data_IF_277431609448
#
_entry.id   IF_277431609448
#
_cell.length_a   1.000
_cell.length_b   1.000
_cell.length_c   1.000
_cell.angle_alpha   90.00
_cell.angle_beta   90.00
_cell.angle_gamma   90.00
#
_symmetry.space_group_name_H-M   'P 1'
#
loop_
_entity.id
_entity.type
_entity.pdbx_description
1 polymer ?
#
# COMPACT_ATOMS: atom_id res chain seq x y z
N UNK A 1 -29.13 7.36 16.48
CA UNK A 1 -28.33 5.93 16.23
C UNK A 1 -29.51 5.16 16.95
N UNK A 2 -30.06 4.60 16.32
CA UNK A 2 -30.68 3.43 16.91
C UNK A 2 -30.03 1.92 17.38
N UNK A 3 -29.97 1.83 18.65
CA UNK A 3 -29.00 0.68 19.22
C UNK A 3 -29.31 -0.74 17.99
N UNK A 4 -28.58 -1.25 18.00
CA UNK A 4 -29.02 -2.40 17.20
C UNK A 4 -29.65 -3.54 17.63
N UNK A 5 -30.94 -4.03 17.96
CA UNK A 5 -31.82 -5.13 19.12
C UNK A 5 -30.39 -5.82 19.00
N UNK A 6 -30.48 -7.11 19.35
CA UNK A 6 -29.64 -8.89 19.41
C UNK A 6 -30.17 -9.47 18.41
N UNK A 7 -31.23 -9.67 18.49
CA UNK A 7 -31.91 -10.23 17.49
C UNK A 7 -32.16 -10.05 16.25
N UNK A 8 -31.70 -8.36 15.97
CA UNK A 8 -31.14 -8.07 14.34
C UNK A 8 -29.63 -8.81 14.01
N UNK A 9 -28.83 -8.42 15.23
CA UNK A 9 -27.57 -8.84 14.69
C UNK A 9 -27.32 -10.26 14.38
N UNK A 10 -28.37 -11.35 14.97
CA UNK A 10 -28.34 -12.72 15.02
C UNK A 10 -29.39 -13.02 13.46
N UNK A 11 -30.00 -12.60 13.14
CA UNK A 11 -30.94 -12.16 11.85
C UNK A 11 -29.80 -12.18 10.72
N UNK A 12 -29.03 -11.16 11.14
CA UNK A 12 -27.88 -10.67 9.91
C UNK A 12 -26.98 -11.47 9.65
N UNK A 13 -26.64 -12.49 10.86
CA UNK A 13 -25.23 -13.54 10.54
C UNK A 13 -25.99 -14.39 9.83
N UNK A 14 -27.29 -14.99 10.66
CA UNK A 14 -28.04 -16.04 9.62
C UNK A 14 -28.68 -15.99 8.57
N UNK A 15 -29.16 -14.71 8.14
CA UNK A 15 -29.64 -14.71 7.10
C UNK A 15 -29.45 -15.31 5.95
N UNK A 16 -29.85 -16.35 5.16
CA UNK A 16 -29.83 -16.56 3.24
C UNK A 16 -30.01 -15.59 2.93
N UNK A 17 -30.24 -14.47 3.29
CA UNK A 17 -30.42 -13.41 2.17
C UNK A 17 -29.26 -12.33 1.99
N UNK A 18 -29.34 -11.94 0.49
CA UNK A 18 -27.94 -11.46 -0.08
C UNK A 18 -27.70 -10.14 0.82
N UNK A 19 -26.72 -9.25 1.28
CA UNK A 19 -26.62 -8.40 1.85
C UNK A 19 -26.98 -7.13 0.75
N UNK A 20 -27.37 -5.89 1.06
CA UNK A 20 -27.89 -4.83 0.33
C UNK A 20 -26.61 -4.30 -0.45
N UNK A 21 -27.16 -4.18 -1.95
CA UNK A 21 -25.45 -4.42 -2.82
C UNK A 21 -24.31 -2.77 -2.40
N UNK A 22 -25.01 -2.01 -1.95
CA UNK A 22 -24.16 -1.21 -0.76
C UNK A 22 -23.30 -1.53 0.01
N UNK A 23 -23.89 -2.57 1.22
CA UNK A 23 -22.92 -3.58 1.86
C UNK A 23 -22.46 -4.20 1.47
N UNK A 24 -22.46 -5.12 0.24
CA UNK A 24 -21.16 -5.92 -0.76
C UNK A 24 -20.09 -4.86 -1.24
N UNK A 25 -20.43 -3.84 -1.41
CA UNK A 25 -19.25 -3.18 -2.36
C UNK A 25 -18.84 -2.34 -1.70
N UNK A 26 -19.46 -2.03 0.07
CA UNK A 26 -18.68 -1.58 1.43
C UNK A 26 -17.63 -2.73 1.22
N UNK A 27 -18.06 -3.58 1.76
CA UNK A 27 -17.37 -5.27 2.21
C UNK A 27 -16.07 -5.13 1.03
N UNK A 28 -15.99 -5.35 -0.32
CA UNK A 28 -15.20 -5.16 -1.18
C UNK A 28 -14.30 -4.13 -1.15
N UNK A 29 -14.57 -3.07 -0.58
CA UNK A 29 -13.65 -2.27 -0.58
C UNK A 29 -12.54 -2.35 1.22
N UNK A 30 -13.27 -2.98 1.50
CA UNK A 30 -12.78 -3.13 3.09
C UNK A 30 -11.47 -4.31 2.83
N UNK A 31 -11.91 -5.28 1.63
CA UNK A 31 -11.44 -6.33 1.50
C UNK A 31 -10.32 -5.64 0.62
N UNK A 32 -10.31 -4.88 -0.21
CA UNK A 32 -9.20 -4.16 -1.04
C UNK A 32 -8.59 -3.19 0.14
N UNK A 33 -8.56 -2.71 0.86
CA UNK A 33 -7.99 -1.71 1.71
C UNK A 33 -7.24 -2.68 2.86
N UNK A 34 -7.69 -3.85 3.48
CA UNK A 34 -6.89 -5.29 3.45
C UNK A 34 -5.52 -5.88 3.00
N UNK A 35 -6.16 -5.93 1.84
CA UNK A 35 -4.77 -6.85 0.74
C UNK A 35 -4.08 -5.69 0.84
N UNK A 36 -4.06 -4.53 0.26
CA UNK A 36 -3.25 -3.23 0.55
C UNK A 36 -2.79 -3.26 1.71
N UNK A 37 -2.93 -3.80 2.91
CA UNK A 37 -1.84 -4.42 4.00
C UNK A 37 -0.55 -4.38 3.84
N UNK A 38 -0.70 -5.19 2.60
CA UNK A 38 0.48 -6.05 1.84
C UNK A 38 1.91 -4.67 2.23
N UNK A 39 1.30 -3.59 2.36
CA UNK A 39 2.25 -2.26 2.48
C UNK A 39 3.44 -2.65 3.63
N UNK A 40 3.07 -3.56 4.60
CA UNK A 40 4.19 -3.67 5.68
C UNK A 40 4.49 -4.88 5.42
N UNK A 41 5.09 -5.81 4.45
CA UNK A 41 5.88 -6.36 3.89
C UNK A 41 7.01 -6.25 3.30
N UNK A 42 7.11 -4.53 3.08
CA UNK A 42 8.21 -3.85 2.00
C UNK A 42 9.23 -3.24 2.45
N UNK A 43 8.84 -3.33 3.80
CA UNK A 43 9.97 -2.06 4.65
C UNK A 43 11.18 -3.32 4.80
N UNK A 44 11.33 -4.64 5.45
CA UNK A 44 12.38 -5.51 5.40
C UNK A 44 13.30 -5.73 3.80
N UNK A 45 12.58 -5.59 2.97
CA UNK A 45 13.29 -5.52 1.45
C UNK A 45 14.53 -4.56 1.52
N UNK A 46 15.55 -4.41 2.53
CA UNK A 46 16.86 -3.10 2.55
C UNK A 46 17.85 -3.64 1.31
N UNK A 47 17.87 -2.15 0.40
CA UNK A 47 19.31 -2.13 -0.37
C UNK A 47 20.52 -1.66 0.31
N UNK A 48 21.26 -1.93 -0.52
CA UNK A 48 21.62 -2.33 -1.82
C UNK A 48 21.44 -3.64 -2.08
N UNK A 49 21.89 -4.88 -0.49
CA UNK A 49 21.85 -6.06 -1.30
C UNK A 49 21.12 -7.21 -0.99
N UNK A 50 19.92 -6.75 -0.47
CA UNK A 50 18.70 -7.37 -0.23
C UNK A 50 19.06 -8.53 0.98
N UNK A 51 20.34 -8.21 1.76
CA UNK A 51 20.14 -9.73 3.11
C UNK A 51 21.05 -10.63 2.27
N UNK A 52 21.57 -10.58 1.17
CA UNK A 52 22.72 -11.18 0.02
C UNK A 52 24.37 -11.59 1.28
N UNK A 53 24.79 -10.27 1.73
CA UNK A 53 26.18 -11.01 2.58
C UNK A 53 25.86 -11.41 4.05
N UNK A 54 24.59 -10.90 4.24
CA UNK A 54 24.36 -11.70 5.93
C UNK A 54 23.85 -13.22 5.58
N UNK A 55 23.07 -13.83 4.76
CA UNK A 55 22.18 -14.98 4.35
C UNK A 55 20.80 -14.60 4.94
N UNK A 56 20.45 -13.00 4.75
CA UNK A 56 18.50 -13.12 5.47
C UNK A 56 18.63 -11.86 4.68
N UNK A 57 16.93 -11.38 5.31
CA UNK A 57 16.67 -10.66 4.31
C UNK A 57 15.56 -11.58 3.15
N UNK A 58 15.36 -10.71 1.93
CA UNK A 58 14.97 -11.52 0.94
C UNK A 58 15.68 -12.16 -0.25
N UNK A 59 17.16 -12.23 0.31
CA UNK A 59 18.22 -13.53 0.00
C UNK A 59 17.60 -14.61 0.46
N UNK A 60 17.52 -14.58 1.81
CA UNK A 60 17.04 -16.17 2.62
C UNK A 60 15.90 -16.49 1.86
N UNK A 61 14.44 -15.65 1.94
CA UNK A 61 13.76 -16.26 1.95
C UNK A 61 13.35 -16.88 -0.12
N UNK A 62 14.03 -15.95 -0.63
CA UNK A 62 14.41 -16.54 -2.22
C UNK A 62 15.07 -17.76 -2.11
N UNK A 63 16.21 -18.17 -1.44
CA UNK A 63 17.23 -19.36 -1.60
C UNK A 63 16.29 -20.37 -0.79
N UNK A 64 14.97 -20.50 0.20
CA UNK A 64 14.02 -21.44 0.04
C UNK A 64 13.18 -22.43 -1.39
N UNK A 65 13.12 -21.72 -1.88
CA UNK A 65 12.80 -22.28 -3.35
C UNK A 65 13.67 -23.40 -3.91
N UNK A 66 14.85 -22.81 -3.41
CA UNK A 66 16.00 -23.93 -4.07
C UNK A 66 16.47 -25.27 -2.86
N UNK A 67 16.40 -24.74 -1.73
CA UNK A 67 16.61 -25.69 -0.58
C UNK A 67 14.99 -26.43 0.00
N UNK A 68 14.10 -26.14 -0.35
CA UNK A 68 12.42 -27.08 -0.17
C UNK A 68 12.04 -26.76 -1.68
N UNK A 69 12.28 -27.72 -2.54
CA UNK A 69 11.50 -27.15 -3.92
C UNK A 69 9.75 -27.36 -3.80
N UNK A 70 9.22 -26.97 -3.89
CA UNK A 70 8.02 -27.03 -4.34
C UNK A 70 7.69 -27.58 -5.71
N UNK A 71 7.80 -26.81 -6.81
CA UNK A 71 7.80 -27.21 -7.96
C UNK A 71 9.30 -26.62 -9.04
N UNK A 72 9.75 -28.10 -9.64
CA UNK A 72 11.31 -28.12 -9.93
C UNK A 72 11.55 -27.11 -10.96
N UNK A 73 10.82 -26.89 -11.77
CA UNK A 73 10.82 -26.01 -12.90
C UNK A 73 10.98 -24.73 -12.08
N UNK A 74 10.07 -23.93 -11.23
CA UNK A 74 10.27 -23.07 -10.64
C UNK A 74 11.91 -22.58 -10.00
N UNK A 75 12.18 -23.59 -9.63
CA UNK A 75 13.31 -23.77 -7.92
C UNK A 75 14.97 -23.42 -9.45
N UNK A 76 14.48 -24.22 -10.53
CA UNK A 76 15.20 -24.37 -11.47
C UNK A 76 15.64 -23.07 -12.04
N UNK A 77 14.65 -22.24 -12.45
CA UNK A 77 14.34 -20.70 -12.78
C UNK A 77 15.06 -20.05 -11.54
N UNK A 78 14.75 -20.02 -10.15
CA UNK A 78 15.30 -19.27 -8.77
C UNK A 78 16.83 -19.54 -9.51
N UNK A 79 17.40 -20.67 -9.00
CA UNK A 79 18.80 -21.13 -9.06
C UNK A 79 19.66 -20.60 -10.40
N UNK A 80 19.04 -20.88 -11.65
CA UNK A 80 19.98 -19.73 -12.67
C UNK A 80 19.86 -18.98 -13.21
N UNK A 81 18.84 -18.14 -12.77
CA UNK A 81 18.01 -16.95 -13.60
C UNK A 81 18.40 -15.83 -12.14
N UNK A 82 17.19 -15.97 -11.31
CA UNK A 82 17.00 -14.85 -10.42
C UNK A 82 18.22 -15.14 -9.30
N UNK A 83 18.87 -16.15 -8.47
CA UNK A 83 20.25 -16.13 -7.72
C UNK A 83 20.68 -15.41 -8.17
N UNK A 84 21.64 -15.78 -9.46
CA UNK A 84 22.91 -15.21 -10.33
C UNK A 84 22.03 -13.52 -10.71
N UNK A 85 21.13 -13.13 -10.54
CA UNK A 85 21.13 -11.69 -10.95
C UNK A 85 19.86 -11.28 -9.65
N UNK A 86 21.04 -11.30 -8.34
CA UNK A 86 19.98 -11.07 -7.54
C UNK A 86 19.49 -9.71 -7.12
N UNK A 87 20.60 -9.02 -7.02
CA UNK A 87 20.32 -7.20 -6.63
C UNK A 87 19.15 -6.72 -7.77
N UNK A 88 19.80 -6.87 -9.40
CA UNK A 88 18.29 -6.24 -9.90
C UNK A 88 16.95 -6.85 -9.88
N UNK A 89 16.84 -8.42 -8.90
CA UNK A 89 15.52 -9.06 -8.62
C UNK A 89 14.85 -8.31 -7.48
N UNK A 90 15.69 -8.07 -6.79
CA UNK A 90 15.75 -7.24 -5.72
C UNK A 90 15.13 -6.07 -5.62
N UNK A 91 15.28 -4.95 -6.38
CA UNK A 91 14.62 -3.85 -6.82
C UNK A 91 13.63 -4.34 -7.89
N UNK A 92 13.47 -4.95 -8.41
CA UNK A 92 12.22 -5.33 -9.00
C UNK A 92 11.23 -6.04 -8.06
N UNK A 93 11.25 -6.72 -7.44
CA UNK A 93 10.14 -7.01 -6.16
C UNK A 93 9.83 -5.86 -5.45
N UNK A 94 11.11 -5.11 -4.88
CA UNK A 94 10.90 -3.78 -4.33
C UNK A 94 9.75 -2.65 -4.54
N UNK A 95 10.10 -2.46 -5.81
CA UNK A 95 9.38 -2.21 -6.87
C UNK A 95 7.47 -2.47 -7.13
N UNK A 96 7.62 -3.73 -7.16
CA UNK A 96 6.68 -4.23 -7.27
C UNK A 96 5.74 -4.33 -6.02
N UNK A 97 6.09 -4.53 -5.03
CA UNK A 97 5.20 -4.73 -3.72
C UNK A 97 5.61 -3.30 -3.21
N UNK A 98 5.96 -2.53 -3.86
CA UNK A 98 5.91 -0.88 -3.55
C UNK A 98 4.13 -0.72 -4.29
N UNK A 99 4.22 -1.12 -5.64
CA UNK A 99 3.22 -0.75 -6.50
C UNK A 99 2.00 -1.34 -6.00
N UNK A 100 1.60 -3.14 -5.53
CA UNK A 100 0.33 -3.77 -5.55
C UNK A 100 -0.37 -3.11 -4.45
N UNK A 101 0.58 -2.22 -3.43
CA UNK A 101 -0.36 -2.13 -1.62
C UNK A 101 -0.85 -0.52 -2.66
N UNK A 102 0.19 0.37 -3.02
CA UNK A 102 -0.33 1.88 -4.09
C UNK A 102 -1.50 1.77 -4.45
N UNK A 103 -1.59 0.78 -5.57
CA UNK A 103 -2.90 0.43 -6.56
C UNK A 103 -3.84 0.43 -6.04
N UNK A 104 -4.27 -1.04 -4.67
CA UNK A 104 -4.98 -1.38 -3.65
C UNK A 104 -5.66 -0.38 -3.19
N UNK A 105 -4.58 0.13 -2.19
CA UNK A 105 -5.17 1.31 -1.34
C UNK A 105 -5.91 2.47 -1.68
N UNK A 106 -5.34 2.82 -2.99
CA UNK A 106 -5.93 4.24 -3.82
C UNK A 106 -7.31 4.01 -4.33
N UNK A 107 -7.23 2.49 -5.32
CA UNK A 107 -8.26 1.64 -5.65
C UNK A 107 -8.38 2.56 -6.96
N UNK A 108 -6.59 2.37 -7.28
CA UNK A 108 -6.55 2.25 -8.76
C UNK A 108 -5.75 0.76 -9.92
N UNK A 109 -5.98 1.03 -10.83
CA UNK A 109 -6.80 0.19 -11.36
C UNK A 109 -6.05 -1.23 -11.19
N UNK A 110 -7.19 -2.10 -9.68
CA UNK A 110 -7.24 -2.75 -9.28
C UNK A 110 -6.86 -3.73 -9.59
N UNK A 111 -7.42 -4.51 -10.90
CA UNK A 111 -7.49 -6.00 -11.36
C UNK A 111 -6.20 -5.99 -11.66
N UNK A 112 -5.59 -4.67 -12.25
CA UNK A 112 -3.88 -5.37 -12.70
C UNK A 112 -2.84 -5.30 -11.08
N UNK A 113 -3.87 -4.76 -10.49
CA UNK A 113 -2.97 -4.77 -8.93
C UNK A 113 -3.30 -6.86 -8.40
N UNK A 114 -4.54 -7.00 -8.50
CA UNK A 114 -5.22 -8.41 -8.53
C UNK A 114 -4.00 -9.25 -8.85
N UNK A 115 -3.92 -9.38 -10.46
CA UNK A 115 -3.17 -9.73 -11.27
C UNK A 115 -1.38 -10.20 -10.88
N UNK A 116 -0.62 -8.85 -10.60
CA UNK A 116 0.68 -8.60 -9.57
C UNK A 116 0.53 -9.51 -8.32
N UNK A 117 -0.67 -9.28 -7.70
CA UNK A 117 -0.89 -10.24 -6.13
C UNK A 117 -1.01 -11.39 -6.41
N UNK A 118 -1.91 -11.61 -7.59
CA UNK A 118 -1.97 -13.40 -7.84
C UNK A 118 -0.62 -14.26 -8.34
N UNK A 119 0.47 -12.72 -9.33
CA UNK A 119 1.83 -13.94 -9.52
C UNK A 119 2.99 -13.93 -8.18
N UNK A 120 2.32 -12.86 -7.08
CA UNK A 120 3.56 -12.79 -6.38
C UNK A 120 3.13 -13.32 -5.26
N UNK A 121 1.80 -13.94 -5.02
CA UNK A 121 1.17 -14.81 -3.77
C UNK A 121 1.59 -16.29 -4.75
N UNK A 122 2.02 -16.51 -5.96
CA UNK A 122 2.28 -17.89 -6.57
C UNK A 122 3.58 -18.04 -6.12
N UNK A 123 4.66 -16.85 -6.52
CA UNK A 123 5.78 -17.05 -6.23
C UNK A 123 6.46 -17.24 -4.87
N UNK A 124 5.37 -16.41 -4.20
CA UNK A 124 6.22 -16.45 -2.43
C UNK A 124 5.69 -18.40 -2.44
N UNK A 125 4.34 -18.31 -2.48
CA UNK A 125 4.21 -19.47 -2.13
C UNK A 125 4.85 -21.01 -3.02
N UNK A 126 5.70 -20.79 -4.12
CA UNK A 126 6.45 -21.87 -4.50
C UNK A 126 7.93 -21.53 -4.03
N UNK A 127 7.86 -20.78 -3.31
CA UNK A 127 9.37 -20.32 -3.14
C UNK A 127 9.60 -21.36 -1.59
N UNK A 128 8.24 -21.22 -0.57
CA UNK A 128 8.56 -21.53 1.02
C UNK A 128 7.16 -22.67 1.43
N UNK A 129 6.29 -23.08 0.63
CA UNK A 129 5.28 -23.91 1.36
C UNK A 129 5.71 -24.95 1.55
N UNK A 130 7.09 -25.62 0.93
CA UNK A 130 7.88 -26.55 1.64
C UNK A 130 8.38 -26.55 2.48
N UNK A 131 8.83 -25.18 2.76
CA UNK A 131 9.47 -24.62 4.24
C UNK A 131 9.70 -24.88 5.84
N UNK A 132 10.20 -25.40 6.49
CA UNK A 132 9.93 -25.59 7.58
C UNK A 132 8.81 -24.80 8.61
N UNK A 133 8.57 -24.78 9.58
CA UNK A 133 7.58 -23.79 9.93
C UNK A 133 6.81 -22.59 9.44
N UNK A 134 6.78 -22.67 7.59
CA UNK A 134 5.64 -21.98 7.17
C UNK A 134 3.98 -22.90 6.97
N UNK A 135 3.36 -21.75 7.11
CA UNK A 135 2.23 -22.29 6.94
C UNK A 135 1.49 -21.82 5.27
N UNK A 136 1.07 -22.93 4.64
CA UNK A 136 0.92 -23.16 2.92
C UNK A 136 -0.25 -22.59 2.89
N UNK A 137 -1.22 -22.55 3.49
CA UNK A 137 -2.37 -22.03 3.24
C UNK A 137 -2.29 -21.06 3.23
N UNK A 138 -1.86 -19.78 3.86
CA UNK A 138 -1.77 -18.19 3.75
C UNK A 138 -1.86 -18.19 2.65
N UNK A 139 -1.13 -18.37 1.62
CA UNK A 139 -0.76 -18.38 0.18
C UNK A 139 -2.08 -18.66 -0.61
N UNK A 140 -2.60 -19.83 -0.44
CA UNK A 140 -3.76 -20.18 -0.75
C UNK A 140 -4.98 -19.42 -0.55
N UNK A 141 -4.82 -17.94 0.92
CA UNK A 141 -5.75 -17.12 1.10
C UNK A 141 -5.59 -15.98 0.44
N UNK A 142 -4.31 -15.28 0.37
CA UNK A 142 -3.74 -14.65 -0.29
C UNK A 142 -3.90 -14.20 -1.83
N UNK A 143 -3.65 -15.46 -2.68
CA UNK A 143 -4.46 -15.90 -4.29
C UNK A 143 -5.72 -15.59 -3.98
N UNK A 144 -6.40 -16.07 -3.15
CA UNK A 144 -8.04 -16.25 -3.28
C UNK A 144 -8.86 -14.61 -3.19
N UNK A 145 -7.84 -13.67 -2.13
CA UNK A 145 -8.42 -12.42 -1.65
C UNK A 145 -8.30 -11.42 -3.54
N UNK A 146 -7.38 -11.66 -4.00
CA UNK A 146 -6.64 -11.05 -5.07
C UNK A 146 -7.72 -11.55 -6.22
N UNK A 147 -8.10 -13.33 -6.55
CA UNK A 147 -8.88 -13.08 -7.33
C UNK A 147 -9.99 -12.61 -7.02
N UNK A 148 -10.74 -12.56 -5.80
CA UNK A 148 -12.20 -11.74 -5.15
C UNK A 148 -12.23 -10.66 -5.99
N UNK A 149 -10.54 -10.01 -5.91
CA UNK A 149 -10.47 -8.56 -6.05
C UNK A 149 -10.57 -8.19 -7.60
N UNK A 150 -9.68 -9.11 -8.58
CA UNK A 150 -9.71 -9.80 -9.97
C UNK A 150 -11.47 -9.56 -10.63
N UNK A 151 -12.06 -10.16 -9.88
CA UNK A 151 -13.69 -10.46 -10.41
C UNK A 151 -14.71 -9.77 -9.78
N UNK A 152 -14.75 -9.18 -8.68
CA UNK A 152 -15.56 -8.50 -7.88
C UNK A 152 -15.45 -7.17 -8.47
N UNK A 153 -16.19 -5.90 -8.35
CA UNK A 153 -16.59 -4.97 -8.50
C UNK A 153 -15.79 -3.32 -7.11
N UNK A 154 -14.54 -3.86 -6.61
CA UNK A 154 -13.67 -3.45 -5.72
C UNK A 154 -13.68 -2.00 -5.89
N UNK A 155 -13.87 -1.73 -6.56
CA UNK A 155 -13.10 -0.06 -7.03
C UNK A 155 -14.43 0.98 -7.01
N UNK A 156 -15.35 0.37 -6.74
CA UNK A 156 -16.79 1.06 -6.85
C UNK A 156 -16.56 2.22 -5.94
N UNK A 157 -15.52 2.10 -4.41
CA UNK A 157 -15.74 3.15 -3.45
C UNK A 157 -14.20 3.16 -3.29
N UNK A 158 -14.62 4.48 -2.55
CA UNK A 158 -13.30 5.24 -2.73
C UNK A 158 -11.96 4.79 -3.59
N UNK A 159 -12.15 5.12 -4.33
CA UNK A 159 -10.79 4.36 -5.07
C UNK A 159 -11.09 5.49 -6.70
N UNK A 160 -9.86 5.49 -7.05
CA UNK A 160 -9.82 6.46 -8.33
C UNK A 160 -10.17 5.87 -9.50
N UNK A 161 -10.19 4.15 -9.24
CA UNK A 161 -11.26 3.64 -10.76
C UNK A 161 -12.57 4.44 -10.77
N UNK A 162 -13.51 4.48 -9.31
CA UNK A 162 -14.71 4.93 -9.82
C UNK A 162 -14.69 6.64 -10.23
N UNK A 163 -14.01 7.21 -9.34
CA UNK A 163 -13.42 8.36 -10.56
C UNK A 163 -13.47 8.40 -11.97
N UNK A 164 -12.55 7.70 -12.71
CA UNK A 164 -12.44 6.93 -14.18
C UNK A 164 -13.96 6.48 -14.39
N UNK A 165 -14.73 5.89 -14.12
CA UNK A 165 -15.66 5.61 -13.74
C UNK A 165 -16.76 7.02 -14.83
N UNK A 166 -16.95 7.38 -13.07
CA UNK A 166 -18.09 8.30 -13.22
C UNK A 166 -17.57 9.40 -14.14
N UNK A 167 -16.18 9.58 -14.87
CA UNK A 167 -16.32 10.58 -15.64
C UNK A 167 -16.53 10.19 -17.12
N UNK A 168 -17.08 8.60 -17.12
CA UNK A 168 -17.43 8.35 -18.65
C UNK A 168 -19.33 8.70 -18.54
N UNK A 169 -19.88 8.58 -17.02
CA UNK A 169 -20.97 7.87 -17.39
C UNK A 169 -21.47 9.23 -16.23
N UNK A 170 -21.10 10.10 -15.43
CA UNK A 170 -21.93 11.11 -14.57
C UNK A 170 -20.87 11.75 -13.91
N UNK A 171 -21.44 12.35 -12.55
CA UNK A 171 -20.55 13.67 -11.96
C UNK A 171 -19.47 12.90 -11.60
N UNK A 172 -18.36 13.13 -11.85
CA UNK A 172 -17.11 12.40 -11.05
C UNK A 172 -16.69 13.75 -9.63
N UNK A 173 -17.11 15.00 -10.01
CA UNK A 173 -16.43 15.55 -8.76
C UNK A 173 -16.65 15.68 -7.50
N UNK A 174 -18.00 14.63 -6.61
CA UNK A 174 -18.50 14.78 -5.19
C UNK A 174 -17.57 13.24 -5.19
N UNK A 175 -17.32 12.44 -6.24
CA UNK A 175 -16.55 11.16 -5.84
C UNK A 175 -15.13 11.64 -5.35
N UNK A 176 -14.30 12.62 -6.31
CA UNK A 176 -13.71 13.15 -6.37
C UNK A 176 -13.00 14.10 -4.80
N UNK A 177 -13.93 14.77 -4.61
CA UNK A 177 -13.58 15.74 -3.47
C UNK A 177 -13.90 14.67 -1.80
N UNK A 178 -14.69 14.12 -1.93
CA UNK A 178 -14.72 12.91 -1.11
C UNK A 178 -13.39 12.17 -1.03
N UNK A 179 -12.74 11.74 -2.04
CA UNK A 179 -11.44 10.61 -2.09
C UNK A 179 -10.48 11.56 -1.17
N UNK A 180 -10.53 13.02 -2.06
CA UNK A 180 -9.40 13.83 -1.97
C UNK A 180 -9.31 13.75 -0.05
N UNK A 181 -10.12 14.53 0.07
CA UNK A 181 -10.72 15.02 1.40
C UNK A 181 -10.27 13.94 2.41
N UNK A 182 -10.97 12.88 2.22
CA UNK A 182 -10.57 11.78 3.48
C UNK A 182 -9.33 10.79 3.51
N UNK A 183 -8.47 10.92 2.45
CA UNK A 183 -7.23 10.89 2.27
C UNK A 183 -6.28 12.06 2.82
N UNK A 184 -6.83 13.40 2.82
CA UNK A 184 -6.54 14.10 3.49
C UNK A 184 -6.89 14.12 5.14
N UNK A 185 -7.82 13.86 5.13
CA UNK A 185 -7.64 12.97 6.90
C UNK A 185 -7.07 12.62 7.12
N UNK A 186 -6.74 10.96 6.41
CA UNK A 186 -6.50 9.89 6.98
C UNK A 186 -4.63 10.63 6.89
N UNK A 187 -4.01 11.43 5.91
CA UNK A 187 -2.52 11.88 6.03
C UNK A 187 -2.34 12.52 7.44
N UNK A 188 -3.57 13.41 7.52
CA UNK A 188 -2.98 14.33 8.71
C UNK A 188 -3.20 14.15 9.90
N UNK A 189 -4.14 13.00 10.25
CA UNK A 189 -3.74 11.73 11.24
C UNK A 189 -2.37 11.09 11.28
N UNK A 190 -1.94 10.78 10.31
CA UNK A 190 -0.68 9.93 10.28
C UNK A 190 0.54 10.60 10.79
N UNK A 191 0.43 11.96 10.19
CA UNK A 191 1.26 13.10 10.21
C UNK A 191 1.37 13.66 11.83
N UNK A 192 -0.02 13.23 12.49
CA UNK A 192 0.22 14.49 13.70
C UNK A 192 0.49 12.77 14.54
N UNK A 193 0.33 11.58 14.34
CA UNK A 193 0.80 10.66 15.27
C UNK A 193 2.70 10.42 14.66
N UNK A 194 3.05 10.93 13.63
CA UNK A 194 4.78 10.89 13.40
C UNK A 194 4.84 12.10 14.12
N UNK A 195 4.76 13.71 13.71
CA UNK A 195 4.68 14.19 14.79
C UNK A 195 4.90 13.95 16.15
N UNK A 196 4.15 13.67 16.69
CA UNK A 196 4.15 12.97 18.39
C UNK A 196 5.43 12.45 19.10
N UNK A 197 5.25 11.21 17.92
CA UNK A 197 6.27 10.07 18.44
C UNK A 197 7.70 10.54 18.40
N UNK A 198 7.85 11.86 17.24
CA UNK A 198 9.35 12.77 16.86
C UNK A 198 9.20 13.55 18.06
N UNK A 199 8.50 13.85 18.96
CA UNK A 199 9.20 14.90 19.91
C UNK A 199 9.91 14.43 20.98
N UNK A 200 11.17 15.43 20.98
CA UNK A 200 12.49 15.21 21.69
C UNK A 200 13.65 14.15 20.88
N UNK A 201 13.37 13.90 19.83
CA UNK A 201 14.30 13.43 18.35
C UNK A 201 15.11 14.81 17.99
N UNK A 202 16.19 14.85 17.39
CA UNK A 202 16.71 15.60 16.10
C UNK A 202 15.82 15.71 14.93
N UNK A 203 15.74 16.86 15.14
CA UNK A 203 14.69 17.44 13.69
C UNK A 203 14.71 16.33 12.24
N UNK A 204 15.83 15.77 12.02
CA UNK A 204 15.89 15.13 10.72
C UNK A 204 16.39 13.96 11.55
N UNK A 205 16.47 13.25 12.71
CA UNK A 205 16.59 12.14 13.43
C UNK A 205 16.57 10.60 12.24
N UNK A 206 17.74 10.20 12.05
CA UNK A 206 17.46 8.76 11.23
C UNK A 206 16.39 7.56 11.46
N UNK A 207 15.65 8.29 11.23
CA UNK A 207 14.17 7.08 11.95
C UNK A 207 14.30 5.73 10.71
N UNK A 208 13.43 4.66 10.91
CA UNK A 208 13.66 3.64 10.21
C UNK A 208 15.03 3.19 9.49
N UNK A 209 16.26 3.02 10.32
CA UNK A 209 17.40 2.34 10.24
C UNK A 209 16.97 0.89 10.66
N UNK A 210 17.13 0.12 9.88
CA UNK A 210 16.67 -1.23 9.95
C UNK A 210 17.09 -1.90 11.30
N UNK A 211 16.47 -1.84 12.33
CA UNK A 211 16.97 -2.70 13.47
C UNK A 211 15.92 -3.28 14.48
N UNK A 212 15.73 -4.72 14.09
CA UNK A 212 14.77 -5.10 14.99
C UNK A 212 13.62 -5.73 14.22
N UNK A 213 12.67 -6.72 14.58
CA UNK A 213 10.99 -6.39 13.77
C UNK A 213 10.10 -5.94 15.05
N UNK A 214 9.52 -4.72 14.47
CA UNK A 214 8.57 -4.14 15.17
C UNK A 214 7.02 -5.06 15.79
N UNK A 215 6.35 -5.62 16.71
CA UNK A 215 5.29 -6.31 16.84
C UNK A 215 4.33 -5.68 16.26
N UNK A 216 3.33 -6.67 15.66
CA UNK A 216 1.94 -6.25 15.19
C UNK A 216 1.70 -5.15 15.19
N UNK A 217 2.14 -3.90 14.39
CA UNK A 217 2.13 -2.50 14.00
C UNK A 217 1.50 -2.41 12.68
N UNK A 218 0.22 -1.87 12.51
CA UNK A 218 0.13 -1.17 11.12
C UNK A 218 1.03 -0.18 10.66
N UNK A 219 1.81 -0.58 10.08
CA UNK A 219 3.08 -0.06 9.66
C UNK A 219 2.57 0.71 8.44
N UNK A 220 2.09 2.30 8.81
CA UNK A 220 1.94 3.16 7.90
C UNK A 220 3.50 3.95 7.53
N UNK A 221 4.55 3.51 7.75
CA UNK A 221 5.40 4.24 7.98
C UNK A 221 6.35 4.80 9.15
N UNK A 222 7.84 4.97 8.68
CA UNK A 222 8.46 5.70 9.76
C UNK A 222 8.77 6.96 9.50
N UNK A 223 8.67 8.26 10.30
CA UNK A 223 8.57 9.19 10.01
C UNK A 223 9.59 10.56 10.59
N UNK A 224 10.46 10.67 10.50
CA UNK A 224 11.11 11.89 11.24
C UNK A 224 10.24 12.78 11.62
N UNK A 225 10.39 14.50 12.15
CA UNK A 225 9.81 15.79 12.32
C UNK A 225 9.77 16.00 11.01
N UNK A 226 10.97 16.78 9.91
CA UNK A 226 10.17 17.05 9.09
C UNK A 226 9.31 16.36 8.38
N UNK A 227 9.58 14.93 8.12
CA UNK A 227 8.56 14.07 7.45
C UNK A 227 7.04 14.01 7.29
N UNK A 228 6.93 14.77 9.36
CA UNK A 228 5.61 14.69 9.42
C UNK A 228 5.33 15.90 9.16
N UNK A 229 5.97 16.75 9.24
CA UNK A 229 5.64 18.25 8.91
C UNK A 229 4.95 18.38 6.94
N UNK A 230 6.40 17.60 5.86
CA UNK A 230 5.71 17.11 4.82
C UNK A 230 4.45 16.79 4.74
N UNK A 231 4.34 15.84 5.37
CA UNK A 231 2.93 14.63 5.13
C UNK A 231 1.44 16.20 5.71
N UNK A 232 1.97 16.52 6.78
CA UNK A 232 0.98 17.44 7.07
C UNK A 232 0.76 18.88 6.15
N UNK A 233 1.90 19.13 5.72
CA UNK A 233 1.68 20.16 4.43
C UNK A 233 0.95 19.76 3.18
N UNK A 234 0.98 18.28 2.56
CA UNK A 234 0.41 17.09 1.64
C UNK A 234 -0.78 17.26 2.30
N UNK A 235 -1.23 16.80 3.48
CA UNK A 235 -2.43 16.31 3.62
C UNK A 235 -3.57 17.86 3.97
N UNK A 236 -2.98 19.35 4.48
CA UNK A 236 -3.49 20.45 4.08
C UNK A 236 -4.06 20.66 2.87
N UNK A 237 -3.02 20.80 1.84
CA UNK A 237 -3.16 20.97 0.32
C UNK A 237 -4.47 20.42 -0.33
N UNK A 238 -4.35 18.71 -0.04
CA UNK A 238 -5.39 17.99 -0.64
C UNK A 238 -6.34 18.09 0.14
N UNK A 239 -6.74 18.79 1.73
CA UNK A 239 -8.33 19.01 2.47
C UNK A 239 -8.65 20.30 2.01
N UNK A 240 -7.47 21.04 1.70
CA UNK A 240 -8.19 22.52 0.58
C UNK A 240 -8.83 22.78 -0.67
N UNK A 241 -7.52 21.75 -1.70
CA UNK A 241 -8.37 21.29 -2.83
C UNK A 241 -9.56 20.87 -2.99
N UNK A 242 -10.11 19.98 -1.67
CA UNK A 242 -11.71 18.91 -1.55
C UNK A 242 -12.40 20.34 -1.26
N UNK A 243 -12.38 21.25 -0.39
CA UNK A 243 -12.90 22.35 -0.05
C UNK A 243 -13.65 23.31 -1.30
N UNK A 244 -11.84 23.93 -1.44
CA UNK A 244 -12.08 25.37 -2.11
C UNK A 244 -12.06 24.86 -3.89
N UNK A 245 -12.22 23.54 -4.49
CA UNK A 245 -12.13 22.70 -5.77
C UNK A 245 -11.21 23.94 -6.82
N UNK A 246 -9.65 23.88 -6.01
CA UNK A 246 -9.05 24.85 -7.08
C UNK A 246 -7.72 23.41 -7.47
N UNK A 247 -7.62 23.08 -8.95
CA UNK A 247 -6.60 22.29 -9.46
C UNK A 247 -5.32 22.02 -8.82
N UNK A 248 -4.96 23.84 -8.74
CA UNK A 248 -3.43 23.95 -8.70
C UNK A 248 -2.75 23.33 -7.24
N UNK A 249 -3.87 23.48 -6.30
CA UNK A 249 -3.68 22.51 -4.80
C UNK A 249 -3.47 21.44 -4.68
N UNK A 250 -4.14 20.66 -5.28
CA UNK A 250 -4.01 18.94 -5.87
C UNK A 250 -2.68 18.72 -6.84
N UNK A 251 -2.67 19.54 -7.75
CA UNK A 251 -1.15 19.27 -8.19
C UNK A 251 -0.68 19.50 -7.30
N UNK A 252 -0.04 20.62 -6.49
CA UNK A 252 1.04 20.48 -5.65
C UNK A 252 1.25 19.91 -4.69
N UNK A 253 0.28 19.60 -4.30
CA UNK A 253 0.00 18.29 -3.07
C UNK A 253 0.92 16.93 -3.49
N UNK A 254 0.63 17.24 -4.89
CA UNK A 254 0.60 16.01 -5.70
C UNK A 254 2.51 16.09 -5.88
N UNK A 255 3.07 16.73 -6.48
CA UNK A 255 4.19 17.15 -6.73
C UNK A 255 4.98 17.06 -5.34
N UNK A 256 4.73 17.53 -4.59
CA UNK A 256 5.59 17.63 -2.95
C UNK A 256 5.64 16.11 -2.52
N UNK A 257 4.87 15.67 -2.66
CA UNK A 257 4.50 14.01 -2.01
C UNK A 257 5.13 13.03 -3.28
N UNK A 258 5.23 13.12 -4.60
CA UNK A 258 6.02 12.71 -5.15
C UNK A 258 7.69 13.04 -5.05
N UNK A 259 7.71 14.01 -4.98
CA UNK A 259 9.45 14.14 -4.40
C UNK A 259 9.31 13.85 -2.80
N UNK A 260 8.87 13.48 -2.05
CA UNK A 260 9.00 13.41 -0.63
C UNK A 260 9.66 11.76 -1.04
N UNK A 261 8.58 10.99 -1.62
CA UNK A 261 8.40 9.86 -2.06
C UNK A 261 9.73 8.89 -2.76
N UNK A 262 10.73 10.29 -3.91
CA UNK A 262 11.40 9.96 -4.87
C UNK A 262 12.94 10.31 -3.38
N UNK A 263 12.85 11.15 -3.22
CA UNK A 263 14.17 11.32 -1.66
C UNK A 263 14.26 10.07 -1.02
N UNK A 264 12.80 9.58 -0.44
CA UNK A 264 12.89 8.28 0.35
C UNK A 264 13.76 7.42 -0.74
N UNK A 265 13.25 6.98 -1.63
CA UNK A 265 13.77 5.95 -2.62
C UNK A 265 15.60 6.20 -2.82
N UNK A 266 15.78 7.27 -3.22
CA UNK A 266 17.23 7.85 -3.55
C UNK A 266 18.06 7.17 -2.31
N UNK A 267 17.48 7.36 -1.08
CA UNK A 267 18.81 7.61 0.33
C UNK A 267 18.04 6.30 1.07
N UNK A 268 17.73 4.97 0.11
CA UNK A 268 17.77 3.72 0.91
C UNK A 268 18.75 3.16 0.91
N UNK A 269 18.86 2.25 2.09
CA UNK A 269 20.30 1.70 2.38
C UNK A 269 21.05 2.71 3.03
N UNK A 270 21.11 4.40 3.42
CA UNK A 270 22.06 5.55 3.86
C UNK A 270 21.85 5.63 5.14
N UNK A 271 22.53 5.47 6.13
CA UNK A 271 22.31 5.99 7.75
C UNK A 271 22.44 7.31 8.11
N UNK A 272 22.35 8.11 6.61
CA UNK A 272 22.21 9.73 7.04
C UNK A 272 20.55 9.80 6.00
N UNK A 273 19.92 10.01 6.48
CA UNK A 273 18.58 10.53 5.72
C UNK A 273 17.60 11.73 6.11
N UNK A 274 17.18 12.58 4.97
CA UNK A 274 16.70 13.55 5.43
C UNK A 274 15.01 13.24 5.54
N UNK A 275 14.12 12.54 5.49
CA UNK A 275 12.72 12.75 5.81
C UNK A 275 12.70 11.31 6.57
N UNK A 276 13.52 10.56 6.64
CA UNK A 276 13.58 9.25 7.75
C UNK A 276 12.66 8.07 6.50
N UNK A 277 12.56 7.31 7.08
CA UNK A 277 11.78 5.98 6.72
C UNK A 277 12.27 5.39 5.93
N UNK A 278 10.94 4.04 5.28
CA UNK A 278 11.43 3.20 4.73
C UNK A 278 10.19 3.27 3.60
N UNK A 279 10.83 1.92 2.63
CA UNK A 279 9.86 1.78 1.32
C UNK A 279 8.40 1.50 1.84
N UNK A 280 7.74 1.29 2.95
CA UNK A 280 6.68 2.14 3.34
C UNK A 280 5.96 3.18 3.57
N UNK A 281 7.21 4.14 4.02
CA UNK A 281 6.99 5.69 4.08
C UNK A 281 6.80 6.01 2.84
N UNK A 282 7.56 5.98 1.64
CA UNK A 282 7.38 5.95 0.62
C UNK A 282 6.15 5.93 -0.21
N UNK A 283 5.71 4.65 0.09
CA UNK A 283 4.36 4.32 -0.86
C UNK A 283 3.75 5.14 0.00
N UNK A 284 3.27 5.58 1.36
CA UNK A 284 2.63 6.65 1.70
C UNK A 284 1.94 7.37 1.14
N UNK A 285 3.45 8.34 0.23
CA UNK A 285 3.84 9.53 -0.19
C UNK A 285 3.18 9.53 -1.48
N UNK A 286 3.32 7.93 -2.64
CA UNK A 286 3.38 7.34 -3.62
C UNK A 286 1.90 7.42 -3.38
N UNK A 287 1.09 6.90 -2.84
CA UNK A 287 -0.36 6.62 -2.53
C UNK A 287 -1.15 8.46 -2.31
N UNK A 288 -0.29 9.40 -1.74
CA UNK A 288 -0.67 10.80 -2.07
C UNK A 288 -0.85 11.42 -2.90
N UNK A 289 0.14 11.22 -3.68
CA UNK A 289 0.63 11.63 -5.13
C UNK A 289 -0.71 10.95 -5.94
N UNK A 290 -0.97 9.84 -5.98
CA UNK A 290 -1.84 8.85 -6.43
C UNK A 290 -3.43 9.79 -6.83
N UNK A 291 -3.28 9.87 -5.44
CA UNK A 291 -5.29 9.92 -5.05
C UNK A 291 -5.03 11.83 -5.71
N UNK A 292 -3.97 12.61 -5.38
CA UNK A 292 -3.78 13.70 -5.79
C UNK A 292 -4.48 14.45 -7.16
N UNK A 293 -3.08 13.33 -7.79
CA UNK A 293 -3.32 13.59 -9.41
C UNK A 293 -4.85 12.79 -9.75
N UNK A 294 -5.20 11.71 -9.04
CA UNK A 294 -6.79 10.50 -9.78
C UNK A 294 -7.75 11.83 -9.39
N UNK A 295 -7.94 12.00 -8.41
CA UNK A 295 -8.95 12.72 -7.44
C UNK A 295 -8.86 14.63 -7.75
N UNK A 296 -7.87 14.67 -8.86
CA UNK A 296 -8.62 16.16 -9.41
C UNK A 296 -9.71 16.57 -9.43
N UNK A 297 -9.96 17.96 -8.66
CA UNK A 297 -11.56 18.15 -8.07
C UNK A 297 -11.56 19.18 -10.10
N UNK A 298 -12.94 18.65 -10.67
CA UNK A 298 -12.99 19.72 -11.64
C UNK A 298 -13.97 20.69 -11.13
N UNK A 299 -13.04 22.24 -11.52
CA UNK A 299 -13.99 23.40 -11.94
C UNK A 299 -12.60 23.98 -12.73
N UNK A 300 -12.48 25.18 -12.98
CA UNK A 300 -13.73 26.39 -13.61
C UNK A 300 -13.46 26.85 -15.39
N UNK A 301 -14.64 26.54 -16.01
CA UNK A 301 -15.22 26.96 -17.46
C UNK A 301 -14.36 28.19 -17.46
N UNK A 302 -13.69 28.81 -18.34
CA UNK A 302 -13.56 30.18 -18.83
C UNK A 302 -14.66 30.39 -20.03
#
# INVERSE_FOLDING_TARGET
>A
MTTASPRRAIDLVLSPAPAPARAGGISLTVLRIVAGLWLAHVWWKVPPDFGEARRTGLWFWTHLAVDHPVFPPYSWLVEHVVLPNFTPFGWLVLVVETLLPVLLLTGTAVRLAALIGIGQSLAIGMSVAQAPNEWPWAYAMMLGIHLVLLLAPSAQYAAVDAIRAARRDGEPAPIARRLLGGWGLLLALVAIVAAVKSLGDPFVAPRGSGVGYPPLQLFLGDYNMLAALVLLIVAGLMLAAAAVRIRALAVTSAAIAALAALSIYVQLGRGEVWLGGNPSTAAVFVCAAVIAVGARPLRVSS
#
